data_IF_873070409189
#
_entry.id   IF_873070409189
#
_cell.length_a   1.000
_cell.length_b   1.000
_cell.length_c   1.000
_cell.angle_alpha   90.00
_cell.angle_beta   90.00
_cell.angle_gamma   90.00
#
_symmetry.space_group_name_H-M   'P 1'
#
loop_
_entity.id
_entity.type
_entity.pdbx_description
1 polymer ?
#
# COMPACT_ATOMS: atom_id res chain seq x y z
N UNK A 1 21.86 33.73 76.93
CA UNK A 1 21.16 34.66 76.36
C UNK A 1 20.28 33.21 75.42
N UNK A 2 19.06 32.77 75.39
CA UNK A 2 17.64 32.51 76.19
C UNK A 2 17.28 33.61 75.78
N UNK A 3 16.31 33.38 74.59
CA UNK A 3 14.77 33.13 75.62
C UNK A 3 13.95 31.49 74.74
N UNK A 4 14.10 30.59 75.31
CA UNK A 4 12.80 29.78 74.86
C UNK A 4 11.28 30.57 74.91
N UNK A 5 9.96 29.96 74.26
CA UNK A 5 9.43 28.79 74.42
C UNK A 5 8.62 28.44 73.40
N UNK A 6 8.40 27.14 72.66
CA UNK A 6 7.27 26.30 72.97
C UNK A 6 5.84 26.80 72.36
N UNK A 7 5.31 25.51 71.11
CA UNK A 7 4.25 25.12 71.40
C UNK A 7 4.33 23.74 70.09
N UNK A 8 4.18 22.65 70.83
CA UNK A 8 4.44 21.66 70.44
C UNK A 8 2.60 20.80 70.45
N UNK A 9 2.15 20.49 68.84
CA UNK A 9 1.19 19.78 68.61
C UNK A 9 0.97 19.42 67.36
N UNK A 10 1.33 18.22 67.32
CA UNK A 10 0.89 17.25 65.85
C UNK A 10 -0.48 16.94 65.62
N UNK A 11 -1.25 17.21 64.74
CA UNK A 11 -1.62 16.12 63.81
C UNK A 11 -1.27 15.68 62.30
N UNK A 12 -1.47 14.91 61.57
CA UNK A 12 -1.68 14.08 60.46
C UNK A 12 -0.82 14.85 59.38
N UNK A 13 -0.25 14.03 58.95
CA UNK A 13 0.26 13.95 57.55
C UNK A 13 -1.17 13.49 56.44
N UNK A 14 -2.14 14.32 56.36
CA UNK A 14 -2.51 14.14 54.85
C UNK A 14 -1.95 14.09 53.75
N UNK A 15 -1.50 12.84 52.88
CA UNK A 15 -1.40 12.80 52.25
C UNK A 15 -1.57 13.34 50.93
N UNK A 16 -1.84 14.39 50.38
CA UNK A 16 -2.41 14.92 49.24
C UNK A 16 -1.83 13.76 48.14
N UNK A 17 -2.34 12.63 47.55
CA UNK A 17 -2.53 12.18 46.65
C UNK A 17 -2.94 12.91 45.22
N UNK A 18 -1.79 13.46 44.47
CA UNK A 18 -1.68 14.36 43.27
C UNK A 18 -1.53 13.18 42.40
N UNK A 19 -3.36 12.21 41.99
CA UNK A 19 -3.82 11.44 41.09
C UNK A 19 -3.77 12.20 39.63
N UNK A 20 -1.87 12.13 39.70
CA UNK A 20 -1.84 12.15 38.19
C UNK A 20 -2.67 11.57 37.25
N UNK A 21 -4.35 11.97 36.77
CA UNK A 21 -4.94 11.33 36.18
C UNK A 21 -4.21 11.52 34.73
N UNK A 22 -3.69 10.17 34.19
CA UNK A 22 -3.19 9.95 32.79
C UNK A 22 -4.18 10.81 31.81
N UNK A 23 -3.75 11.07 30.90
CA UNK A 23 -5.00 12.40 29.88
C UNK A 23 -5.25 10.79 28.92
N UNK A 24 -4.59 9.75 28.88
CA UNK A 24 -5.09 8.80 28.06
C UNK A 24 -6.53 8.21 28.71
N UNK A 25 -6.54 8.23 30.29
CA UNK A 25 -7.80 7.53 30.68
C UNK A 25 -9.16 8.18 30.16
N UNK A 26 -9.13 9.76 29.75
CA UNK A 26 -10.10 10.26 29.34
C UNK A 26 -11.17 9.61 28.20
N UNK A 27 -10.54 9.00 27.01
CA UNK A 27 -10.64 8.72 25.82
C UNK A 27 -11.05 7.60 25.50
N UNK A 28 -10.64 6.37 26.35
CA UNK A 28 -10.86 4.65 26.13
C UNK A 28 -12.69 4.24 27.08
N UNK A 29 -13.59 4.22 25.92
CA UNK A 29 -14.57 3.50 26.24
C UNK A 29 -16.13 4.55 25.93
N UNK A 30 -15.37 6.08 25.46
CA UNK A 30 -16.46 6.79 25.20
C UNK A 30 -17.53 6.74 24.18
N UNK A 31 -18.92 6.43 24.62
CA UNK A 31 -20.10 6.60 23.70
C UNK A 31 -20.07 7.82 22.92
N UNK A 32 -20.48 8.08 21.54
CA UNK A 32 -21.31 8.93 21.14
C UNK A 32 -22.99 8.69 20.87
N UNK A 33 -23.52 9.37 20.58
CA UNK A 33 -25.13 9.36 20.17
C UNK A 33 -25.34 9.49 18.65
N UNK A 34 -24.13 9.92 18.11
CA UNK A 34 -24.43 9.91 16.72
C UNK A 34 -22.71 9.73 15.61
N UNK A 35 -22.64 9.15 14.76
CA UNK A 35 -21.43 9.01 14.30
C UNK A 35 -21.16 10.69 13.83
N UNK A 36 -21.58 11.47 13.67
CA UNK A 36 -21.59 13.25 13.37
C UNK A 36 -20.60 13.52 14.48
N UNK A 37 -21.27 13.15 15.95
CA UNK A 37 -20.39 13.14 17.55
C UNK A 37 -19.35 13.00 17.90
N UNK A 38 -19.37 11.39 17.03
CA UNK A 38 -17.78 10.44 17.21
C UNK A 38 -16.95 11.60 16.14
N UNK A 39 -17.57 11.76 15.24
CA UNK A 39 -16.24 12.86 14.40
C UNK A 39 -16.28 13.92 14.65
N UNK A 40 -16.63 15.13 14.96
CA UNK A 40 -16.20 16.30 15.24
C UNK A 40 -15.43 16.36 16.55
N UNK A 41 -15.55 15.18 17.77
CA UNK A 41 -14.70 15.03 18.70
C UNK A 41 -13.19 14.33 18.00
N UNK A 42 -13.54 13.40 17.14
CA UNK A 42 -11.68 12.81 16.75
C UNK A 42 -11.44 13.75 16.19
N UNK A 43 -11.98 14.53 15.23
CA UNK A 43 -11.47 15.79 14.13
C UNK A 43 -11.05 16.43 15.26
N UNK A 44 -12.01 17.05 16.08
CA UNK A 44 -10.88 18.04 17.42
C UNK A 44 -9.79 17.85 17.87
N UNK A 45 -9.85 16.25 18.37
CA UNK A 45 -9.15 16.12 18.82
C UNK A 45 -7.18 15.61 18.08
N UNK A 46 -7.83 15.32 17.00
CA UNK A 46 -6.58 14.79 16.23
C UNK A 46 -5.64 16.41 15.59
N UNK A 47 -6.36 17.42 16.06
CA UNK A 47 -6.14 18.62 15.44
C UNK A 47 -5.59 19.36 16.78
N UNK A 48 -5.56 18.71 17.94
CA UNK A 48 -4.80 19.12 18.88
C UNK A 48 -3.78 18.47 19.40
N UNK A 49 -3.61 17.05 19.14
CA UNK A 49 -2.59 16.40 18.92
C UNK A 49 -1.71 16.09 18.01
N UNK A 50 -1.84 17.08 16.87
CA UNK A 50 -0.78 16.85 15.63
C UNK A 50 -1.19 15.78 15.00
N UNK A 51 -2.55 14.82 14.46
CA UNK A 51 -2.79 13.88 13.47
C UNK A 51 -4.04 14.14 13.07
N UNK A 52 -4.90 13.59 11.75
CA UNK A 52 -5.41 13.77 11.39
C UNK A 52 -6.46 12.58 11.26
N UNK A 53 -7.60 12.70 11.61
CA UNK A 53 -9.01 11.76 11.89
C UNK A 53 -9.13 11.47 10.19
N UNK A 54 -9.18 10.80 9.29
CA UNK A 54 -9.08 10.63 7.88
C UNK A 54 -8.43 12.05 6.95
N UNK A 55 -7.58 11.44 6.68
CA UNK A 55 -6.53 12.14 5.83
C UNK A 55 -6.95 12.07 4.58
N UNK A 56 -7.88 12.28 3.44
CA UNK A 56 -8.44 12.29 2.20
C UNK A 56 -7.96 13.37 1.81
N UNK A 57 -7.06 13.27 0.20
CA UNK A 57 -6.76 14.25 -0.73
C UNK A 57 -7.89 14.67 -1.59
N UNK A 58 -8.66 15.85 -1.42
CA UNK A 58 -10.04 16.13 -2.39
C UNK A 58 -9.83 15.75 -3.62
N UNK A 59 -10.94 15.39 -4.53
CA UNK A 59 -10.93 14.88 -6.16
C UNK A 59 -10.33 16.28 -6.54
N UNK A 60 -10.50 17.58 -6.12
CA UNK A 60 -10.29 18.93 -6.70
C UNK A 60 -8.58 18.81 -6.95
N UNK A 61 -8.11 18.44 -5.43
CA UNK A 61 -6.88 18.59 -5.24
C UNK A 61 -5.74 17.53 -6.26
N UNK A 62 -6.57 16.41 -6.40
CA UNK A 62 -5.81 15.14 -6.69
C UNK A 62 -6.07 15.78 -8.66
N UNK A 63 -7.12 16.57 -9.28
CA UNK A 63 -7.05 16.69 -10.54
C UNK A 63 -6.29 17.91 -10.78
N UNK A 64 -6.34 19.15 -10.33
CA UNK A 64 -5.06 19.86 -10.18
C UNK A 64 -3.67 19.61 -10.07
N UNK A 65 -3.25 18.75 -9.12
CA UNK A 65 -2.07 17.58 -9.33
C UNK A 65 -1.39 16.88 -10.35
N UNK A 66 -2.50 16.45 -11.02
CA UNK A 66 -2.34 15.54 -11.87
C UNK A 66 -2.51 16.46 -12.81
N UNK A 67 -2.46 17.71 -13.29
CA UNK A 67 -2.35 18.42 -14.48
C UNK A 67 -1.11 18.99 -14.32
N UNK A 68 -0.65 19.49 -13.36
CA UNK A 68 1.05 20.17 -12.53
C UNK A 68 2.08 18.71 -13.17
N UNK A 69 1.31 17.33 -12.82
CA UNK A 69 2.11 16.74 -12.86
C UNK A 69 2.48 16.02 -14.70
N UNK A 70 1.18 16.34 -15.47
CA UNK A 70 1.58 16.16 -16.89
C UNK A 70 2.51 17.27 -17.54
N UNK A 71 2.56 18.60 -16.94
CA UNK A 71 3.83 19.31 -17.32
C UNK A 71 5.16 19.29 -17.02
N UNK A 72 5.15 18.05 -16.20
CA UNK A 72 7.01 17.82 -15.71
C UNK A 72 7.02 18.28 -14.33
N UNK A 73 6.04 19.23 -13.73
CA UNK A 73 6.35 19.35 -12.01
C UNK A 73 6.15 18.02 -11.21
N UNK A 74 7.54 18.73 -10.53
CA UNK A 74 7.92 17.02 -8.97
C UNK A 74 6.52 17.06 -8.24
N UNK A 75 6.21 15.92 -7.50
CA UNK A 75 5.27 16.19 -6.61
C UNK A 75 5.28 16.76 -5.41
N UNK A 76 6.52 17.25 -4.80
CA UNK A 76 7.35 17.74 -3.73
C UNK A 76 7.04 19.61 -4.27
N UNK A 77 7.11 19.81 -5.26
CA UNK A 77 6.56 21.19 -6.07
C UNK A 77 5.27 21.38 -5.76
N UNK A 78 4.39 20.32 -6.27
CA UNK A 78 3.16 20.53 -6.28
C UNK A 78 2.65 20.32 -4.60
N UNK A 79 3.19 19.26 -3.74
CA UNK A 79 3.08 19.68 -2.66
C UNK A 79 2.87 21.35 -2.16
N UNK A 80 3.73 21.58 -2.10
CA UNK A 80 4.62 23.22 -2.01
C UNK A 80 3.56 23.92 -2.64
N UNK A 81 2.77 23.33 -3.75
CA UNK A 81 2.07 24.97 -4.32
C UNK A 81 0.29 25.02 -3.63
N UNK A 82 -0.24 23.26 -3.62
CA UNK A 82 -1.14 22.66 -3.03
C UNK A 82 -1.10 23.45 -1.09
N UNK A 83 -0.39 23.40 -0.55
CA UNK A 83 0.66 24.14 0.55
C UNK A 83 0.13 25.43 0.73
N UNK A 84 0.88 26.16 -0.41
CA UNK A 84 0.85 27.52 -0.46
C UNK A 84 -0.76 27.90 -0.66
N UNK A 85 -1.11 27.40 -1.61
CA UNK A 85 -2.94 27.92 -1.94
C UNK A 85 -3.64 27.82 -0.54
N UNK A 86 -3.52 26.81 0.14
CA UNK A 86 -4.16 26.31 1.73
C UNK A 86 -3.50 27.53 2.51
N UNK A 87 -2.86 28.28 2.48
CA UNK A 87 -2.19 29.13 3.45
C UNK A 87 -1.17 28.35 4.50
N UNK A 88 -0.58 26.94 4.39
CA UNK A 88 0.10 26.02 5.34
C UNK A 88 -0.51 24.96 5.40
N UNK A 89 0.44 24.17 5.97
CA UNK A 89 0.67 22.59 5.77
C UNK A 89 -0.53 22.26 6.81
N UNK A 90 -0.87 23.05 7.75
CA UNK A 90 -2.11 22.62 8.66
C UNK A 90 -3.43 22.93 7.61
N UNK A 91 -3.79 23.70 7.08
CA UNK A 91 -4.77 23.81 6.60
C UNK A 91 -4.96 23.14 5.01
N UNK A 92 -4.19 22.36 4.42
CA UNK A 92 -4.31 21.62 3.32
C UNK A 92 -5.03 20.44 3.82
N UNK A 93 -4.53 19.69 4.82
CA UNK A 93 -5.86 18.57 5.23
C UNK A 93 -5.18 17.07 4.61
N UNK A 94 -4.13 17.07 4.47
CA UNK A 94 -3.48 15.99 3.87
C UNK A 94 -1.47 16.07 3.82
N UNK A 95 -1.27 15.35 3.67
CA UNK A 95 0.03 14.99 3.70
C UNK A 95 0.77 14.84 2.49
N UNK A 96 1.97 14.94 2.35
CA UNK A 96 3.10 14.50 0.76
C UNK A 96 2.99 12.84 0.45
N UNK A 97 2.78 12.00 1.54
CA UNK A 97 2.27 11.01 1.35
C UNK A 97 1.10 10.56 0.73
N UNK A 98 0.12 11.25 1.49
CA UNK A 98 -1.28 10.99 1.42
C UNK A 98 -1.35 11.62 -0.10
N UNK A 99 -1.06 12.80 -0.75
CA UNK A 99 -1.01 13.28 -2.31
C UNK A 99 -0.35 12.42 -3.67
N UNK A 100 0.79 11.79 -2.64
CA UNK A 100 1.55 10.45 -3.99
C UNK A 100 0.97 9.56 -4.23
N UNK A 101 0.44 8.70 -2.53
CA UNK A 101 -0.59 7.59 -2.27
C UNK A 101 -1.85 8.02 -3.91
N UNK A 102 -2.41 8.98 -3.29
CA UNK A 102 -3.76 9.58 -4.30
C UNK A 102 -3.12 9.57 -5.86
N UNK A 103 -2.35 10.13 -6.00
CA UNK A 103 -1.97 10.62 -7.44
C UNK A 103 -1.75 9.04 -7.78
N UNK A 104 -0.77 8.02 -6.96
CA UNK A 104 -0.53 6.85 -7.69
C UNK A 104 -2.08 5.94 -7.85
N UNK A 105 -2.80 6.15 -7.46
CA UNK A 105 -4.25 5.32 -7.63
C UNK A 105 -4.68 5.26 -8.95
N UNK A 106 -4.63 7.50 -9.02
CA UNK A 106 -5.19 7.50 -10.25
C UNK A 106 -4.29 7.11 -11.38
N UNK A 107 -3.03 6.62 -11.16
CA UNK A 107 -2.01 6.23 -12.80
C UNK A 107 -2.38 5.13 -12.44
N UNK A 108 -3.04 4.19 -11.48
CA UNK A 108 -3.16 2.64 -11.49
C UNK A 108 -4.38 2.36 -12.33
N UNK A 109 -5.37 3.05 -12.45
CA UNK A 109 -6.35 3.30 -13.16
C UNK A 109 -6.39 3.46 -14.79
N UNK A 110 -5.66 4.57 -14.99
CA UNK A 110 -4.99 4.97 -16.28
C UNK A 110 -4.54 3.38 -17.06
N UNK A 111 -3.02 3.14 -15.93
CA UNK A 111 -2.46 2.34 -16.19
C UNK A 111 -3.13 0.46 -17.14
N UNK A 112 -4.39 0.48 -16.04
CA UNK A 112 -5.24 -0.79 -16.92
C UNK A 112 -5.54 -0.98 -18.07
N UNK A 113 -5.89 0.05 -18.73
CA UNK A 113 -6.28 -0.39 -20.19
C UNK A 113 -5.16 -0.18 -21.18
N UNK A 114 -3.70 0.49 -21.04
CA UNK A 114 -2.18 0.92 -21.62
C UNK A 114 -1.90 -0.68 -21.70
N UNK A 115 -2.12 -1.29 -20.32
CA UNK A 115 -0.52 -2.20 -20.23
C UNK A 115 -0.59 -3.67 -20.68
N UNK A 116 -1.83 -4.39 -21.03
CA UNK A 116 -2.29 -5.51 -21.33
C UNK A 116 -2.11 -5.58 -22.79
N UNK A 117 -2.38 -4.42 -23.42
CA UNK A 117 -1.97 -4.08 -24.85
C UNK A 117 -0.09 -4.49 -25.34
N UNK A 118 -0.11 -3.61 -24.71
CA UNK A 118 1.87 -3.61 -24.61
C UNK A 118 2.24 -5.06 -23.99
N UNK A 119 1.58 -5.46 -23.07
CA UNK A 119 2.40 -6.98 -23.05
C UNK A 119 1.91 -8.00 -23.50
N UNK A 120 0.78 -8.13 -24.23
CA UNK A 120 0.39 -8.24 -25.47
C UNK A 120 1.44 -8.33 -26.83
N UNK A 121 1.49 -7.14 -27.18
CA UNK A 121 2.79 -6.77 -28.01
C UNK A 121 4.03 -7.25 -27.83
N UNK A 122 4.28 -6.98 -26.51
CA UNK A 122 5.78 -7.73 -26.07
C UNK A 122 5.76 -9.35 -26.81
N UNK A 123 4.86 -9.72 -26.25
CA UNK A 123 4.90 -11.30 -26.10
C UNK A 123 4.79 -12.04 -27.27
N UNK A 124 4.05 -11.05 -28.52
CA UNK A 124 4.10 -11.09 -29.88
C UNK A 124 5.27 -11.15 -30.44
N UNK A 125 6.38 -9.60 -30.32
CA UNK A 125 7.70 -9.47 -30.56
C UNK A 125 8.12 -11.23 -30.20
N UNK A 126 8.27 -10.99 -28.72
CA UNK A 126 8.87 -12.17 -27.95
C UNK A 126 9.14 -13.84 -28.68
N UNK A 127 7.48 -13.75 -29.28
CA UNK A 127 7.38 -15.16 -29.77
C UNK A 127 8.13 -15.56 -31.11
N UNK A 128 8.03 -13.71 -31.93
CA UNK A 128 8.77 -13.80 -33.14
C UNK A 128 9.89 -13.96 -33.31
N UNK A 129 10.97 -13.72 -32.19
CA UNK A 129 12.36 -13.70 -31.94
C UNK A 129 12.75 -15.11 -31.39
N UNK A 130 11.93 -15.99 -30.29
CA UNK A 130 11.84 -17.13 -30.07
C UNK A 130 10.86 -17.81 -30.47
N UNK A 131 10.93 -18.56 -31.48
CA UNK A 131 10.17 -20.08 -31.88
C UNK A 131 9.31 -21.05 -30.78
N UNK A 132 10.70 -20.96 -29.73
CA UNK A 132 10.18 -22.18 -28.21
C UNK A 132 9.72 -21.11 -27.74
N UNK A 133 9.41 -20.06 -27.59
CA UNK A 133 8.76 -19.05 -26.29
C UNK A 133 7.60 -19.59 -26.20
N UNK A 134 6.80 -19.99 -25.20
CA UNK A 134 5.28 -20.10 -24.94
C UNK A 134 4.52 -19.11 -24.18
N UNK A 135 3.21 -18.54 -24.68
CA UNK A 135 2.77 -17.62 -23.85
C UNK A 135 1.16 -18.40 -23.82
N UNK A 136 0.11 -18.14 -22.58
CA UNK A 136 -0.91 -18.22 -22.71
C UNK A 136 -1.50 -17.40 -21.99
N UNK A 137 -2.54 -16.60 -22.15
CA UNK A 137 -3.44 -16.37 -20.79
C UNK A 137 -5.17 -16.15 -21.05
N UNK A 138 -5.81 -15.91 -19.87
CA UNK A 138 -7.85 -16.03 -20.19
C UNK A 138 -7.71 -14.34 -19.68
N UNK A 139 -8.87 -14.00 -20.03
CA UNK A 139 -9.72 -12.92 -19.85
C UNK A 139 -10.94 -13.48 -19.04
N UNK A 140 -11.31 -12.13 -18.39
CA UNK A 140 -12.90 -12.28 -17.72
C UNK A 140 -13.50 -11.96 -18.42
N UNK A 141 -15.29 -11.98 -18.05
CA UNK A 141 -16.12 -11.64 -18.99
C UNK A 141 -16.08 -10.27 -18.85
N UNK A 142 -15.54 -9.17 -18.30
CA UNK A 142 -15.24 -7.97 -18.35
C UNK A 142 -14.25 -7.68 -19.65
N UNK A 143 -13.47 -8.84 -20.20
CA UNK A 143 -12.08 -8.50 -21.32
C UNK A 143 -10.95 -8.21 -20.20
N UNK A 144 -11.00 -8.31 -19.31
CA UNK A 144 -9.82 -7.99 -18.72
C UNK A 144 -8.52 -9.25 -18.43
N UNK A 145 -7.43 -9.21 -18.11
CA UNK A 145 -6.56 -10.05 -18.22
C UNK A 145 -6.63 -10.72 -16.92
N UNK A 146 -7.17 -11.53 -16.54
CA UNK A 146 -7.05 -12.49 -15.67
C UNK A 146 -6.49 -13.51 -15.06
N UNK A 147 -5.54 -14.38 -16.34
CA UNK A 147 -4.52 -15.34 -16.08
C UNK A 147 -3.63 -15.07 -17.21
N UNK A 148 -2.37 -15.12 -16.56
CA UNK A 148 -1.07 -15.15 -17.57
C UNK A 148 -0.17 -16.21 -17.54
N UNK A 149 0.70 -16.52 -17.84
CA UNK A 149 2.15 -17.40 -17.95
C UNK A 149 2.69 -17.64 -19.34
N UNK A 150 3.95 -17.70 -19.11
CA UNK A 150 5.07 -17.44 -20.23
C UNK A 150 6.45 -18.21 -19.76
N UNK A 151 6.72 -18.95 -20.86
CA UNK A 151 8.22 -19.50 -20.43
C UNK A 151 9.22 -19.33 -22.09
N UNK A 152 10.05 -19.33 -21.61
CA UNK A 152 10.89 -18.60 -23.13
C UNK A 152 11.47 -20.13 -23.36
N UNK A 153 12.19 -20.38 -24.41
CA UNK A 153 12.66 -21.59 -24.93
C UNK A 153 13.66 -22.37 -24.08
N UNK A 154 14.46 -21.56 -23.60
CA UNK A 154 15.47 -22.23 -22.65
C UNK A 154 15.53 -22.61 -21.10
N UNK A 155 14.01 -22.02 -20.46
CA UNK A 155 13.42 -22.24 -19.53
C UNK A 155 12.39 -23.64 -19.38
N UNK A 156 11.63 -23.42 -21.12
CA UNK A 156 11.14 -25.06 -21.07
C UNK A 156 12.28 -26.31 -21.70
N UNK A 157 13.37 -25.64 -21.75
CA UNK A 157 14.36 -26.95 -22.23
C UNK A 157 15.05 -27.06 -20.93
N UNK A 158 15.18 -26.28 -19.84
CA UNK A 158 15.70 -26.94 -18.68
C UNK A 158 14.74 -27.55 -18.05
N UNK A 159 12.98 -27.38 -18.36
CA UNK A 159 12.07 -28.13 -16.87
C UNK A 159 11.93 -29.32 -17.97
N UNK A 160 12.48 -29.84 -19.22
CA UNK A 160 12.35 -30.97 -19.79
C UNK A 160 13.54 -31.75 -18.99
N UNK A 161 15.08 -31.10 -18.29
CA UNK A 161 16.01 -31.54 -17.89
C UNK A 161 15.84 -31.91 -16.25
N UNK A 162 15.11 -30.60 -15.81
CA UNK A 162 15.02 -31.10 -14.57
C UNK A 162 14.18 -30.83 -13.46
N UNK A 163 13.10 -31.09 -14.55
CA UNK A 163 11.15 -30.69 -13.99
C UNK A 163 10.98 -31.85 -12.70
N UNK A 164 11.34 -32.79 -12.69
CA UNK A 164 11.55 -33.92 -11.77
C UNK A 164 10.95 -33.41 -10.23
N UNK A 165 11.41 -31.87 -9.56
CA UNK A 165 11.04 -31.34 -8.83
C UNK A 165 10.58 -29.89 -8.68
N UNK A 166 9.44 -29.35 -8.74
CA UNK A 166 9.01 -27.88 -9.01
C UNK A 166 8.80 -27.42 -7.40
N UNK A 167 9.19 -25.94 -7.21
CA UNK A 167 8.39 -25.31 -6.23
C UNK A 167 8.07 -24.17 -6.98
N UNK A 168 6.80 -23.29 -6.59
CA UNK A 168 6.19 -22.21 -6.67
C UNK A 168 6.14 -21.43 -5.07
N UNK A 169 5.80 -19.99 -5.82
CA UNK A 169 5.70 -19.32 -4.31
C UNK A 169 4.61 -17.71 -4.57
N UNK A 170 3.63 -17.21 -4.12
CA UNK A 170 2.90 -16.26 -4.46
C UNK A 170 3.26 -15.17 -4.00
N UNK A 171 4.68 -14.87 -3.79
CA UNK A 171 5.51 -13.64 -2.87
C UNK A 171 4.93 -11.86 -3.39
N UNK A 172 4.64 -11.90 -4.77
CA UNK A 172 4.89 -10.49 -5.27
C UNK A 172 2.97 -10.27 -5.63
N UNK A 173 2.29 -9.69 -3.77
CA UNK A 173 0.85 -9.01 -4.61
C UNK A 173 0.77 -7.60 -4.71
N UNK A 174 2.24 -7.15 -4.09
CA UNK A 174 2.63 -5.66 -4.39
C UNK A 174 2.74 -5.01 -5.41
N UNK A 175 2.41 -6.18 -6.78
CA UNK A 175 2.15 -5.26 -7.81
C UNK A 175 1.25 -3.83 -8.17
N UNK A 176 1.74 -3.05 -8.99
CA UNK A 176 0.52 -2.15 -9.50
C UNK A 176 -0.69 -2.98 -10.04
N UNK A 177 -0.75 -3.90 -9.82
CA UNK A 177 -2.33 -4.41 -9.83
C UNK A 177 -2.79 -5.25 -8.89
N UNK A 178 -2.02 -5.57 -7.80
CA UNK A 178 -2.86 -6.05 -6.78
C UNK A 178 -2.89 -7.84 -7.09
N UNK A 179 -1.89 -8.18 -7.81
CA UNK A 179 -1.99 -9.50 -8.89
C UNK A 179 -0.61 -10.17 -8.36
N UNK A 180 -1.27 -11.90 -7.92
CA UNK A 180 0.14 -12.44 -7.40
C UNK A 180 1.21 -12.75 -8.59
N UNK A 181 2.53 -12.72 -8.41
CA UNK A 181 3.26 -13.01 -9.72
C UNK A 181 3.69 -14.47 -9.30
N UNK A 182 3.09 -15.34 -9.79
CA UNK A 182 4.51 -16.71 -9.66
C UNK A 182 5.53 -17.41 -10.22
N UNK A 183 6.35 -17.18 -9.65
CA UNK A 183 7.78 -17.80 -10.48
C UNK A 183 7.17 -19.49 -10.57
N UNK A 184 7.81 -20.30 -11.19
CA UNK A 184 7.59 -21.96 -10.81
C UNK A 184 8.97 -22.49 -11.42
N UNK A 185 9.84 -22.32 -10.33
CA UNK A 185 11.22 -23.12 -9.98
C UNK A 185 11.36 -24.39 -9.83
N UNK A 186 13.04 -24.84 -10.67
CA UNK A 186 13.52 -25.88 -9.63
C UNK A 186 14.78 -25.58 -9.55
N UNK A 187 15.68 -26.99 -9.39
CA UNK A 187 17.17 -26.92 -9.68
C UNK A 187 17.78 -27.83 -10.30
N UNK A 188 18.74 -27.16 -10.76
CA UNK A 188 19.73 -28.38 -11.79
C UNK A 188 20.72 -28.93 -10.81
N UNK A 189 21.57 -29.68 -11.57
CA UNK A 189 22.68 -30.52 -10.72
C UNK A 189 23.53 -29.62 -10.03
N UNK A 190 23.86 -28.47 -10.00
CA UNK A 190 24.47 -27.21 -9.03
C UNK A 190 23.90 -27.15 -8.09
N UNK A 191 22.82 -27.21 -8.01
CA UNK A 191 21.82 -26.97 -7.00
C UNK A 191 21.52 -25.05 -6.92
N UNK A 192 21.54 -25.57 -8.48
CA UNK A 192 21.00 -23.77 -8.39
C UNK A 192 19.69 -23.43 -9.26
N UNK A 193 19.00 -22.58 -8.50
CA UNK A 193 17.65 -22.44 -8.91
C UNK A 193 17.25 -21.73 -10.24
N UNK A 194 16.38 -22.39 -11.10
CA UNK A 194 16.45 -22.24 -12.62
C UNK A 194 14.86 -21.92 -12.26
N UNK A 195 14.47 -20.84 -12.68
CA UNK A 195 13.40 -20.49 -13.39
C UNK A 195 12.54 -21.11 -14.72
N UNK A 196 11.39 -22.02 -14.41
CA UNK A 196 10.60 -22.59 -15.71
C UNK A 196 10.13 -22.16 -16.16
N UNK A 197 9.24 -20.95 -15.50
CA UNK A 197 7.80 -20.07 -15.91
C UNK A 197 7.84 -19.24 -15.31
N UNK A 198 7.14 -18.32 -15.64
CA UNK A 198 6.36 -17.20 -14.59
C UNK A 198 5.05 -17.02 -14.90
N UNK A 199 3.79 -17.07 -14.22
CA UNK A 199 2.80 -16.75 -14.14
C UNK A 199 2.15 -15.43 -13.33
N UNK A 200 1.26 -14.89 -14.03
CA UNK A 200 0.13 -13.77 -12.85
C UNK A 200 -1.03 -14.06 -13.24
N UNK A 201 -1.58 -14.96 -11.83
CA UNK A 201 -2.98 -15.34 -11.38
C UNK A 201 -3.91 -13.93 -10.91
N UNK A 202 -5.39 -13.95 -11.38
CA UNK A 202 -6.03 -13.39 -10.42
C UNK A 202 -5.94 -13.86 -9.21
N UNK A 203 -6.34 -14.38 -8.20
CA UNK A 203 -5.97 -14.54 -6.85
C UNK A 203 -5.53 -15.84 -7.07
N UNK A 204 -5.34 -15.76 -5.51
CA UNK A 204 -5.01 -17.41 -4.22
C UNK A 204 -5.63 -18.59 -4.32
N UNK A 205 -6.95 -18.79 -5.34
CA UNK A 205 -7.91 -19.42 -5.50
C UNK A 205 -7.10 -21.32 -6.08
N UNK A 206 -8.21 -22.25 -5.52
CA UNK A 206 -7.96 -23.29 -6.32
C UNK A 206 -8.35 -23.65 -7.30
N UNK A 207 -9.06 -22.54 -8.15
CA UNK A 207 -9.55 -22.74 -9.45
C UNK A 207 -8.60 -21.85 -10.71
N UNK A 208 -7.29 -20.79 -9.66
CA UNK A 208 -6.68 -20.04 -10.61
C UNK A 208 -5.28 -20.74 -10.22
N UNK A 209 -4.72 -21.90 -9.91
CA UNK A 209 -4.06 -22.79 -9.76
C UNK A 209 -3.91 -24.01 -10.21
N UNK A 210 -5.67 -25.13 -10.84
CA UNK A 210 -6.19 -25.68 -11.78
C UNK A 210 -5.76 -25.04 -13.44
N UNK A 211 -6.15 -23.81 -13.42
CA UNK A 211 -5.57 -23.42 -14.55
C UNK A 211 -4.62 -23.13 -14.90
N UNK A 212 -3.54 -23.37 -13.98
CA UNK A 212 -1.77 -23.31 -14.28
C UNK A 212 -1.25 -24.35 -13.87
N UNK A 213 -1.72 -24.92 -13.47
CA UNK A 213 -0.66 -26.62 -13.14
C UNK A 213 -1.72 -27.52 -14.08
#
# INVERSE_FOLDING_TARGET
MDHTDADNVKPTEECHKVHNVDESDILVGKLFSSRDQAWYFYKEFAREHGFSARRAVSKADIDEATTLKEVGVGTLQVMNYLTQQAWGYHNVGFTHKDLYNALQRGKAKEIVDGDVNALIAYFDYKKHDDPGFFVTYSVDESGVLHNLIWSDSTSRSDYICFGDVIAFDTKYKDNLYGRPIMPIVGANHHYNTIVFTTAIIADETSQSFEWLL
#
